data_IF_269630083734
#
_entry.id   IF_269630083734
#
_cell.length_a   1.000
_cell.length_b   1.000
_cell.length_c   1.000
_cell.angle_alpha   90.00
_cell.angle_beta   90.00
_cell.angle_gamma   90.00
#
_symmetry.space_group_name_H-M   'P 1'
#
loop_
_entity.id
_entity.type
_entity.pdbx_description
1 polymer ?
#
# COMPACT_ATOMS: atom_id res chain seq x y z
N UNK A 1 42.28 42.59 12.86
CA UNK A 1 41.88 41.99 14.37
C UNK A 1 40.73 41.43 13.75
N UNK A 2 41.04 39.93 13.07
CA UNK A 2 41.63 38.74 13.88
C UNK A 2 39.83 38.02 14.90
N UNK A 3 39.69 36.45 14.30
CA UNK A 3 38.39 36.00 15.04
C UNK A 3 37.51 35.20 14.13
N UNK A 4 38.42 34.34 13.86
CA UNK A 4 37.88 32.95 13.27
C UNK A 4 38.45 31.86 14.45
N UNK A 5 37.65 31.03 14.62
CA UNK A 5 38.10 29.24 14.53
C UNK A 5 36.90 28.37 14.19
N UNK A 6 37.11 27.32 13.46
CA UNK A 6 36.74 26.23 12.44
C UNK A 6 36.78 25.27 13.33
N UNK A 7 36.53 23.81 13.20
CA UNK A 7 35.12 23.26 13.56
C UNK A 7 35.43 22.23 14.84
N UNK A 8 34.22 21.45 15.06
CA UNK A 8 34.06 20.10 15.73
C UNK A 8 32.86 19.26 15.25
N UNK A 9 33.69 17.96 15.00
CA UNK A 9 32.27 17.30 14.25
C UNK A 9 32.08 16.79 15.79
N UNK A 10 30.41 16.85 15.59
CA UNK A 10 29.96 15.41 16.06
C UNK A 10 28.69 14.89 15.35
N UNK A 11 29.13 14.04 15.18
CA UNK A 11 28.15 12.72 14.43
C UNK A 11 27.28 12.45 15.64
N UNK A 12 25.97 13.38 15.38
CA UNK A 12 24.29 12.78 16.03
C UNK A 12 23.82 12.31 15.15
N UNK A 13 23.97 10.83 14.72
CA UNK A 13 22.85 9.88 13.78
C UNK A 13 21.80 10.06 14.86
N UNK A 14 20.54 11.03 14.33
CA UNK A 14 19.28 11.66 14.61
C UNK A 14 18.55 10.62 13.82
N UNK A 15 18.34 9.11 13.92
CA UNK A 15 17.29 8.27 14.15
C UNK A 15 16.29 8.97 15.02
N UNK A 16 16.07 9.39 14.22
CA UNK A 16 14.00 10.23 14.82
C UNK A 16 12.85 9.87 13.67
N UNK A 17 11.89 9.28 13.74
CA UNK A 17 10.52 9.02 13.38
C UNK A 17 10.12 10.62 13.27
N UNK A 18 9.91 10.86 11.55
CA UNK A 18 8.98 11.60 11.29
C UNK A 18 7.66 10.96 10.95
N UNK A 19 7.02 10.82 12.38
CA UNK A 19 5.64 10.96 12.47
C UNK A 19 4.50 11.01 11.36
N UNK A 20 3.59 9.65 11.59
CA UNK A 20 2.62 9.61 11.24
C UNK A 20 1.84 10.55 11.49
N UNK A 21 1.32 11.41 10.75
CA UNK A 21 -0.14 12.40 11.16
C UNK A 21 -0.32 12.68 9.38
N UNK A 22 -1.55 12.21 8.94
CA UNK A 22 -2.69 13.06 8.51
C UNK A 22 -4.15 12.80 8.58
N UNK A 23 -4.69 14.06 7.86
CA UNK A 23 -6.28 14.40 7.40
C UNK A 23 -6.60 12.94 6.53
N UNK A 24 -8.00 12.55 7.07
CA UNK A 24 -9.01 11.99 6.38
C UNK A 24 -8.62 12.47 4.81
N UNK A 25 -8.45 11.36 3.74
CA UNK A 25 -9.00 11.76 2.39
C UNK A 25 -9.81 12.00 2.22
N UNK A 26 -10.48 12.47 1.35
CA UNK A 26 -11.81 12.83 0.82
C UNK A 26 -12.47 11.48 -0.11
N UNK A 27 -13.13 10.58 0.68
CA UNK A 27 -13.94 9.62 -0.27
C UNK A 27 -14.23 9.67 -1.47
N UNK A 28 -14.13 8.52 -2.48
CA UNK A 28 -14.75 8.36 -3.48
C UNK A 28 -13.69 8.84 -4.67
N UNK A 29 -12.33 9.51 -4.68
CA UNK A 29 -11.47 8.97 -5.55
C UNK A 29 -10.68 8.07 -5.99
N UNK A 30 -10.95 7.18 -7.39
CA UNK A 30 -9.76 6.68 -7.95
C UNK A 30 -8.25 6.90 -7.67
N UNK A 31 -7.76 6.23 -7.31
CA UNK A 31 -6.14 5.88 -7.52
C UNK A 31 -5.97 5.46 -8.19
N UNK A 32 -4.78 5.77 -9.11
CA UNK A 32 -4.22 4.64 -9.96
C UNK A 32 -2.79 4.40 -9.24
N UNK A 33 -2.35 2.98 -8.70
CA UNK A 33 -1.19 2.79 -8.40
C UNK A 33 -0.46 1.12 -8.73
N UNK A 34 0.58 1.17 -9.04
CA UNK A 34 1.18 -0.48 -9.56
C UNK A 34 1.63 -0.86 -8.29
N UNK A 35 1.22 -2.09 -8.78
CA UNK A 35 1.63 -3.22 -7.38
C UNK A 35 2.03 -4.32 -8.28
N UNK A 36 3.26 -4.92 -8.03
CA UNK A 36 3.71 -6.55 -8.85
C UNK A 36 3.17 -7.36 -8.33
N UNK A 37 3.01 -8.47 -9.15
CA UNK A 37 1.53 -9.72 -9.02
C UNK A 37 3.11 -10.53 -9.56
N UNK A 38 2.91 -11.96 -8.94
CA UNK A 38 3.71 -13.15 -9.20
C UNK A 38 3.06 -13.62 -10.50
N UNK A 39 3.48 -13.66 -11.28
CA UNK A 39 3.29 -14.00 -12.48
C UNK A 39 2.31 -15.38 -12.35
N UNK A 40 2.14 -16.35 -12.51
CA UNK A 40 0.98 -17.14 -11.88
C UNK A 40 0.03 -16.54 -11.56
N UNK A 41 -0.31 -16.17 -10.69
CA UNK A 41 -0.91 -15.36 -9.99
C UNK A 41 -2.13 -14.39 -10.85
N UNK A 42 -1.09 -13.39 -11.02
CA UNK A 42 -1.72 -12.57 -12.34
C UNK A 42 -2.20 -13.11 -13.45
N UNK A 43 -2.03 -14.15 -14.03
CA UNK A 43 -2.48 -14.76 -15.42
C UNK A 43 -3.84 -16.17 -14.79
N UNK A 44 -3.47 -16.64 -13.61
CA UNK A 44 -4.98 -16.97 -13.47
C UNK A 44 -6.29 -16.25 -13.17
N UNK A 45 -5.47 -14.75 -12.73
CA UNK A 45 -6.61 -13.62 -12.10
C UNK A 45 -7.14 -13.09 -13.29
N UNK A 46 -6.58 -13.20 -14.82
CA UNK A 46 -6.79 -12.74 -16.01
C UNK A 46 -7.72 -13.27 -16.41
N UNK A 47 -7.51 -14.70 -16.64
CA UNK A 47 -8.20 -15.96 -16.65
C UNK A 47 -9.54 -15.94 -16.40
N UNK A 48 -9.75 -15.92 -15.13
CA UNK A 48 -10.92 -16.07 -14.17
C UNK A 48 -12.11 -15.00 -14.56
N UNK A 49 -11.25 -13.08 -15.42
CA UNK A 49 -11.99 -12.40 -15.14
C UNK A 49 -12.87 -12.49 -16.59
N UNK A 50 -11.56 -12.91 -17.37
CA UNK A 50 -11.99 -13.26 -19.16
C UNK A 50 -13.31 -14.02 -18.91
N UNK A 51 -13.19 -15.23 -18.16
CA UNK A 51 -13.96 -16.42 -18.40
C UNK A 51 -15.29 -15.88 -17.73
N UNK A 52 -15.15 -15.34 -16.40
CA UNK A 52 -16.22 -14.86 -15.90
C UNK A 52 -17.31 -13.72 -16.16
N UNK A 53 -16.51 -12.64 -16.91
CA UNK A 53 -17.00 -12.19 -17.87
C UNK A 53 -18.03 -12.19 -19.52
N UNK A 54 -17.38 -13.42 -19.89
CA UNK A 54 -17.83 -14.04 -21.07
C UNK A 54 -18.97 -14.81 -20.47
N UNK A 55 -19.09 -15.93 -19.94
CA UNK A 55 -20.25 -17.04 -19.33
C UNK A 55 -20.78 -16.58 -18.46
N UNK A 56 -20.41 -15.37 -17.24
CA UNK A 56 -21.27 -15.66 -16.14
C UNK A 56 -21.37 -14.06 -15.86
N UNK A 57 -22.23 -13.13 -16.70
CA UNK A 57 -22.62 -12.07 -16.39
C UNK A 57 -23.14 -11.64 -15.15
N UNK A 58 -23.42 -12.46 -14.36
CA UNK A 58 -24.25 -12.20 -12.80
C UNK A 58 -23.32 -12.61 -12.09
N UNK A 59 -21.85 -12.98 -12.16
CA UNK A 59 -20.89 -12.71 -11.00
C UNK A 59 -20.31 -11.49 -10.76
N UNK A 60 -20.55 -10.28 -11.47
CA UNK A 60 -20.58 -9.28 -11.21
C UNK A 60 -18.58 -8.55 -11.43
N UNK A 61 -17.38 -9.98 -12.06
CA UNK A 61 -16.51 -9.50 -12.20
C UNK A 61 -16.29 -9.60 -13.60
N UNK A 62 -15.96 -8.40 -14.53
CA UNK A 62 -15.41 -7.87 -15.15
C UNK A 62 -14.12 -7.67 -15.70
N UNK A 63 -13.14 -7.35 -14.72
CA UNK A 63 -11.90 -7.02 -14.76
C UNK A 63 -11.29 -7.16 -13.71
N UNK A 64 -9.65 -6.94 -13.63
CA UNK A 64 -9.26 -7.47 -12.45
C UNK A 64 -9.20 -6.63 -11.30
N UNK A 65 -9.29 -5.30 -11.26
CA UNK A 65 -9.61 -4.27 -10.25
C UNK A 65 -11.29 -5.13 -9.50
N UNK A 66 -12.06 -5.71 -10.54
CA UNK A 66 -13.23 -6.46 -9.14
C UNK A 66 -13.07 -7.59 -9.05
N UNK A 67 -11.85 -8.09 -8.93
CA UNK A 67 -11.07 -8.86 -8.51
C UNK A 67 -10.40 -8.48 -6.87
N UNK A 68 -9.17 -7.44 -7.37
CA UNK A 68 -8.36 -6.95 -6.33
C UNK A 68 -9.26 -5.93 -5.37
N UNK A 69 -9.95 -5.20 -5.51
CA UNK A 69 -10.49 -4.74 -4.62
C UNK A 69 -11.27 -5.16 -3.86
N UNK A 70 -11.96 -5.89 -3.95
CA UNK A 70 -12.63 -6.52 -3.16
C UNK A 70 -11.67 -7.53 -2.13
N UNK A 71 -10.82 -8.70 -2.68
CA UNK A 71 -9.64 -9.18 -1.83
C UNK A 71 -9.05 -8.32 -0.80
N UNK A 72 -8.40 -7.48 -1.68
CA UNK A 72 -7.78 -6.34 -1.07
C UNK A 72 -8.44 -5.61 0.58
N UNK A 73 -9.69 -5.01 0.09
CA UNK A 73 -10.89 -5.23 1.08
C UNK A 73 -10.78 -6.30 2.58
N UNK A 74 -11.02 -6.92 2.19
CA UNK A 74 -11.51 -8.43 2.88
C UNK A 74 -10.34 -8.65 3.63
N UNK A 75 -9.05 -8.48 3.33
CA UNK A 75 -8.30 -8.88 3.94
C UNK A 75 -7.69 -7.83 4.86
N UNK A 76 -7.58 -6.91 4.32
CA UNK A 76 -7.78 -5.58 5.30
C UNK A 76 -8.75 -5.48 6.41
N UNK A 77 -9.99 -5.93 5.87
CA UNK A 77 -11.02 -5.83 7.30
C UNK A 77 -10.23 -7.21 8.69
N UNK A 78 -9.87 -7.95 7.67
CA UNK A 78 -9.42 -9.47 8.62
C UNK A 78 -8.03 -8.72 9.84
N UNK A 79 -7.00 -8.09 9.11
CA UNK A 79 -6.25 -7.14 9.69
C UNK A 79 -6.61 -6.40 10.71
N UNK A 80 -7.81 -5.53 10.85
CA UNK A 80 -8.11 -4.55 11.35
C UNK A 80 -8.84 -5.13 12.81
N UNK A 81 -9.68 -6.28 12.40
CA UNK A 81 -10.04 -7.62 13.51
C UNK A 81 -8.77 -7.68 13.89
N UNK A 82 -8.34 -8.58 13.53
CA UNK A 82 -6.91 -9.36 14.33
C UNK A 82 -5.79 -8.40 15.14
N UNK A 83 -5.72 -7.19 14.29
CA UNK A 83 -4.58 -6.73 15.38
C UNK A 83 -5.13 -4.90 15.38
N UNK A 84 -5.92 -4.81 15.30
CA UNK A 84 -6.55 -3.58 15.75
C UNK A 84 -8.03 -3.38 16.68
N UNK A 85 -8.04 -4.27 16.78
CA UNK A 85 -9.89 -4.39 17.75
C UNK A 85 -10.74 -3.97 17.08
N UNK A 86 -10.94 -4.65 15.84
CA UNK A 86 -11.98 -4.14 14.39
C UNK A 86 -12.05 -2.75 14.42
N UNK A 87 -10.80 -1.92 14.50
CA UNK A 87 -11.19 -0.72 14.43
C UNK A 87 -10.17 -0.32 13.07
N UNK A 88 -10.64 0.16 11.72
CA UNK A 88 -9.74 0.89 10.69
C UNK A 88 -8.22 1.49 11.91
N UNK A 89 -6.86 0.95 10.41
CA UNK A 89 -5.51 1.84 10.94
C UNK A 89 -5.89 3.11 10.90
N UNK A 90 -4.51 3.70 10.79
CA UNK A 90 -4.32 5.33 10.81
C UNK A 90 -4.14 5.57 9.21
N UNK A 91 -4.51 6.42 8.73
CA UNK A 91 -4.04 6.71 7.06
C UNK A 91 -2.89 7.11 7.07
N UNK A 92 -1.69 6.87 6.26
CA UNK A 92 -0.39 6.73 5.79
C UNK A 92 -0.48 7.35 4.29
N UNK A 93 0.21 8.75 4.44
CA UNK A 93 0.51 9.15 2.86
C UNK A 93 1.53 8.74 2.24
N UNK A 94 2.51 7.90 2.50
CA UNK A 94 3.56 6.89 2.05
C UNK A 94 3.75 5.87 2.69
N UNK A 95 3.87 4.49 2.08
CA UNK A 95 4.49 3.10 2.49
C UNK A 95 5.95 3.51 2.87
N UNK A 96 6.56 2.95 3.85
CA UNK A 96 8.00 3.23 3.89
C UNK A 96 8.70 2.53 2.55
N UNK A 97 9.63 2.23 2.16
CA UNK A 97 10.52 1.60 1.07
C UNK A 97 9.92 0.26 1.35
N UNK A 98 9.90 -0.63 0.43
CA UNK A 98 9.72 -2.22 0.82
C UNK A 98 11.05 -2.47 0.71
N UNK A 99 11.06 -3.88 1.11
CA UNK A 99 12.34 -4.95 1.66
C UNK A 99 13.06 -5.10 -0.25
N UNK A 100 14.62 -4.51 -0.05
CA UNK A 100 15.13 -4.17 -1.21
C UNK A 100 14.74 -5.77 -2.03
N UNK A 101 14.93 -5.43 -3.41
CA UNK A 101 14.72 -7.01 -3.83
C UNK A 101 16.10 -7.73 -3.60
N UNK A 102 16.19 -8.98 -3.33
CA UNK A 102 17.59 -9.14 -3.44
C UNK A 102 17.55 -9.66 -4.42
N UNK A 103 18.74 -8.73 -5.32
CA UNK A 103 19.39 -9.69 -6.73
C UNK A 103 20.10 -11.36 -6.43
#
# INVERSE_FOLDING_TARGET
MAGQPEPDHVEGTQLCNEEATGRTLPAGRRVQRTVNFDQGVLERARAAAAHLSAHEPGAGVRSLADIVNPAVAERVAELEERFNAGRPFDPVYRLPPGRPAKS
#
